data_IF_069123069139
#
_entry.id   IF_069123069139
#
_cell.length_a   1.000
_cell.length_b   1.000
_cell.length_c   1.000
_cell.angle_alpha   90.00
_cell.angle_beta   90.00
_cell.angle_gamma   90.00
#
_symmetry.space_group_name_H-M   'P 1'
#
loop_
_entity.id
_entity.type
_entity.pdbx_description
1 polymer ?
#
# COMPACT_ATOMS: atom_id res chain seq x y z
N UNK A 1 38.68 27.39 26.84
CA UNK A 1 38.19 26.06 26.44
C UNK A 1 36.56 26.11 26.92
N UNK A 2 36.07 26.90 28.12
CA UNK A 2 35.06 26.91 28.52
C UNK A 2 33.81 27.71 27.67
N UNK A 3 34.50 28.53 27.53
CA UNK A 3 33.60 29.88 26.73
C UNK A 3 33.02 29.22 25.51
N UNK A 4 33.66 28.32 24.62
CA UNK A 4 33.41 27.75 23.26
C UNK A 4 32.21 26.88 23.48
N UNK A 5 32.52 26.00 24.26
CA UNK A 5 31.32 25.13 24.68
C UNK A 5 30.00 25.51 25.42
N UNK A 6 30.10 26.79 25.61
CA UNK A 6 28.78 27.41 26.61
C UNK A 6 28.28 28.10 25.21
N UNK A 7 28.64 28.81 24.33
CA UNK A 7 27.89 29.38 23.33
C UNK A 7 27.57 28.11 22.37
N UNK A 8 28.04 27.15 22.15
CA UNK A 8 27.76 25.93 21.36
C UNK A 8 26.16 25.61 21.75
N UNK A 9 26.43 25.26 23.19
CA UNK A 9 25.16 24.28 23.54
C UNK A 9 24.10 25.93 23.61
N UNK A 10 24.20 26.81 24.00
CA UNK A 10 23.18 28.23 24.07
C UNK A 10 22.68 27.84 22.12
N UNK A 11 23.80 28.33 21.34
CA UNK A 11 22.82 28.37 20.25
C UNK A 11 22.51 26.85 20.04
N UNK A 12 23.01 25.70 20.49
CA UNK A 12 21.87 24.53 19.62
C UNK A 12 20.63 24.28 20.80
N UNK A 13 20.37 25.08 21.93
CA UNK A 13 19.16 25.45 22.30
C UNK A 13 18.28 26.28 21.77
N UNK A 14 19.09 27.57 21.07
CA UNK A 14 18.33 28.30 20.42
C UNK A 14 17.77 27.56 19.34
N UNK A 15 18.19 26.93 18.51
CA UNK A 15 18.14 26.35 17.26
C UNK A 15 16.86 25.12 17.32
N UNK A 16 17.32 24.76 18.91
CA UNK A 16 16.07 23.39 19.16
C UNK A 16 14.34 24.21 19.42
N UNK A 17 14.89 24.66 19.69
CA UNK A 17 13.31 25.72 20.66
C UNK A 17 12.86 26.70 19.23
N UNK A 18 14.26 26.94 18.16
CA UNK A 18 12.83 27.83 17.03
C UNK A 18 12.63 26.46 16.19
N UNK A 19 13.18 25.07 15.75
CA UNK A 19 12.85 24.22 15.23
C UNK A 19 11.34 23.57 15.96
N UNK A 20 11.21 23.98 17.68
CA UNK A 20 9.97 23.71 18.33
C UNK A 20 9.10 24.48 17.80
N UNK A 21 9.40 25.84 17.74
CA UNK A 21 8.01 26.70 17.49
C UNK A 21 7.93 26.50 16.02
N UNK A 22 8.79 26.54 15.45
CA UNK A 22 8.23 26.17 13.84
C UNK A 22 7.63 24.99 13.57
N UNK A 23 7.92 24.00 14.43
CA UNK A 23 6.93 22.49 14.43
C UNK A 23 5.67 22.52 14.83
N UNK A 24 5.68 23.65 15.87
CA UNK A 24 3.57 23.75 16.18
C UNK A 24 2.91 24.37 15.40
N UNK A 25 3.16 24.75 13.88
CA UNK A 25 2.38 25.51 13.17
C UNK A 25 2.30 24.36 11.91
N UNK A 26 3.30 23.38 11.93
CA UNK A 26 3.28 22.11 11.01
C UNK A 26 2.23 20.92 11.06
N UNK A 27 1.78 20.72 9.97
CA UNK A 27 0.54 19.73 9.99
C UNK A 27 1.23 18.85 9.84
N UNK A 28 1.30 17.51 10.94
CA UNK A 28 2.03 16.29 10.72
C UNK A 28 0.82 15.45 10.58
N UNK A 29 0.72 14.69 9.24
CA UNK A 29 -0.31 14.13 8.66
C UNK A 29 0.34 12.32 9.26
N UNK A 30 -0.35 11.39 9.74
CA UNK A 30 0.01 10.29 10.12
C UNK A 30 -1.11 9.70 9.12
N UNK A 31 -2.41 9.91 8.67
CA UNK A 31 -3.52 9.37 8.39
C UNK A 31 -3.22 8.66 7.19
N UNK A 32 -2.76 8.06 6.43
CA UNK A 32 -2.26 7.38 5.14
C UNK A 32 -1.10 7.68 4.76
N UNK A 33 -0.38 6.71 4.33
CA UNK A 33 1.02 7.14 3.44
C UNK A 33 0.13 7.93 1.63
N UNK A 34 -1.19 7.69 1.44
CA UNK A 34 -1.66 8.02 0.52
C UNK A 34 -1.53 9.83 0.34
N UNK A 35 -1.29 10.47 0.87
CA UNK A 35 -1.43 11.66 1.54
C UNK A 35 -0.11 12.28 1.26
N UNK A 36 1.10 11.17 0.39
CA UNK A 36 2.60 12.00 0.44
C UNK A 36 1.98 13.07 -1.25
N UNK A 37 2.82 13.76 -1.14
CA UNK A 37 3.55 14.29 -2.34
C UNK A 37 4.83 14.10 -2.91
N UNK A 38 4.74 14.85 -4.79
CA UNK A 38 5.57 14.78 -5.19
C UNK A 38 7.17 15.74 -4.48
N UNK A 39 8.03 15.00 -4.24
CA UNK A 39 9.23 15.95 -3.91
C UNK A 39 9.41 16.94 -5.00
N UNK A 40 10.48 18.14 -5.05
CA UNK A 40 10.73 18.78 -6.05
C UNK A 40 11.35 18.08 -6.86
N UNK A 41 12.61 17.33 -6.32
CA UNK A 41 13.56 16.52 -7.59
C UNK A 41 12.57 15.85 -8.55
N UNK A 42 11.53 15.29 -7.78
CA UNK A 42 9.93 14.16 -8.47
C UNK A 42 9.78 15.37 -9.69
N UNK A 43 9.39 16.53 -9.28
CA UNK A 43 8.73 17.68 -9.83
C UNK A 43 9.32 17.47 -10.73
N UNK A 44 10.63 17.97 -10.67
CA UNK A 44 11.75 18.40 -12.23
C UNK A 44 11.95 17.74 -13.16
N UNK A 45 11.92 15.83 -12.33
CA UNK A 45 11.97 14.69 -13.40
C UNK A 45 10.59 14.73 -14.43
N UNK A 46 9.47 14.78 -13.86
CA UNK A 46 7.98 14.69 -14.49
C UNK A 46 8.72 16.07 -15.58
N UNK A 47 8.58 17.12 -15.01
CA UNK A 47 8.53 18.17 -16.37
C UNK A 47 9.72 17.76 -17.19
N UNK A 48 10.72 17.02 -16.85
CA UNK A 48 11.65 16.48 -18.02
C UNK A 48 11.31 15.50 -18.79
N UNK A 49 10.33 15.10 -18.52
CA UNK A 49 9.69 13.89 -19.25
C UNK A 49 9.53 14.07 -20.51
N UNK A 50 9.93 12.94 -21.69
CA UNK A 50 9.44 13.01 -22.92
C UNK A 50 7.95 12.12 -22.64
N UNK A 51 7.32 12.79 -23.89
CA UNK A 51 5.64 12.45 -23.77
C UNK A 51 5.32 12.05 -25.09
N UNK A 52 4.18 11.06 -25.09
CA UNK A 52 3.18 11.17 -26.53
C UNK A 52 2.38 10.58 -26.32
N UNK A 53 1.31 9.79 -27.51
CA UNK A 53 0.06 9.56 -27.08
C UNK A 53 0.45 8.26 -26.54
N UNK A 54 -0.19 7.51 -25.49
CA UNK A 54 -0.18 6.62 -24.62
C UNK A 54 -1.59 5.50 -25.37
N UNK A 55 -2.43 6.26 -26.08
CA UNK A 55 -3.27 5.23 -26.57
C UNK A 55 -2.87 5.00 -27.71
N UNK A 56 -1.50 5.53 -28.46
CA UNK A 56 -1.02 4.66 -29.35
C UNK A 56 0.44 4.13 -29.13
N UNK A 57 0.29 3.86 -28.17
CA UNK A 57 1.92 3.67 -27.42
C UNK A 57 3.18 4.42 -28.18
N UNK A 58 2.70 5.16 -28.31
CA UNK A 58 4.06 6.76 -28.97
C UNK A 58 4.51 7.16 -27.33
N UNK A 59 4.20 7.07 -26.04
CA UNK A 59 4.36 7.86 -24.94
C UNK A 59 5.76 6.77 -24.97
N UNK A 60 7.00 7.35 -24.70
CA UNK A 60 8.41 6.74 -24.40
C UNK A 60 8.34 6.35 -23.02
N UNK A 61 7.84 7.41 -22.17
CA UNK A 61 8.43 7.20 -20.50
C UNK A 61 7.23 6.27 -19.77
N UNK A 62 5.98 6.39 -20.62
CA UNK A 62 5.13 5.23 -20.20
C UNK A 62 5.15 4.02 -20.53
N UNK A 63 6.03 3.52 -22.07
CA UNK A 63 6.51 2.54 -22.43
C UNK A 63 7.97 1.24 -21.56
N UNK A 64 8.73 2.98 -21.46
CA UNK A 64 9.87 2.95 -20.26
C UNK A 64 9.75 1.94 -19.04
N UNK A 65 8.41 2.69 -18.07
CA UNK A 65 7.92 2.60 -17.34
C UNK A 65 7.48 0.78 -17.57
N UNK A 66 6.35 0.67 -18.26
CA UNK A 66 6.20 -0.58 -18.14
C UNK A 66 7.09 -1.64 -18.49
N UNK A 67 8.23 -1.44 -19.40
CA UNK A 67 9.29 -2.69 -19.70
C UNK A 67 10.08 -3.18 -18.56
N UNK A 68 10.26 -1.72 -17.83
CA UNK A 68 10.90 -1.68 -16.47
C UNK A 68 10.66 -2.48 -15.18
N UNK A 69 9.62 -2.15 -15.09
CA UNK A 69 8.49 -3.05 -14.50
C UNK A 69 8.25 -4.58 -14.66
N UNK A 70 8.34 -4.68 -15.58
CA UNK A 70 8.16 -6.36 -16.23
C UNK A 70 9.14 -6.63 -16.18
N UNK A 71 10.59 -6.26 -16.46
CA UNK A 71 11.96 -6.87 -16.06
C UNK A 71 11.70 -7.02 -14.54
N UNK A 72 11.85 -6.05 -14.16
CA UNK A 72 11.51 -6.21 -12.40
C UNK A 72 11.52 -6.95 -11.73
N UNK A 73 10.18 -7.69 -12.19
CA UNK A 73 9.50 -8.87 -11.63
C UNK A 73 9.34 -9.73 -12.54
N UNK A 74 10.22 -10.15 -13.48
CA UNK A 74 10.04 -11.29 -14.71
C UNK A 74 8.96 -11.42 -15.14
N UNK A 75 8.39 -10.78 -15.41
CA UNK A 75 6.74 -10.70 -16.09
C UNK A 75 6.84 -10.46 -17.64
N UNK A 76 5.93 -11.06 -18.70
CA UNK A 76 6.12 -10.85 -19.67
C UNK A 76 5.74 -9.39 -20.23
N UNK A 77 5.26 -9.07 -19.40
CA UNK A 77 4.43 -7.28 -20.20
C UNK A 77 3.94 -6.62 -18.84
N UNK A 78 3.36 -5.27 -19.25
CA UNK A 78 3.14 -4.55 -17.69
C UNK A 78 2.47 -3.39 -18.39
N UNK A 79 1.05 -2.76 -17.66
CA UNK A 79 0.36 -1.57 -18.26
C UNK A 79 0.36 -0.73 -17.29
N UNK A 80 0.37 0.19 -17.62
CA UNK A 80 0.00 1.90 -16.34
C UNK A 80 -1.65 2.21 -16.26
N UNK A 81 -1.80 2.44 -14.97
CA UNK A 81 -3.07 2.54 -15.03
C UNK A 81 -2.98 4.37 -14.14
N UNK A 82 -3.80 4.64 -14.03
CA UNK A 82 -4.21 5.85 -12.71
C UNK A 82 -4.79 5.82 -11.56
N UNK A 83 -4.74 4.94 -11.15
CA UNK A 83 -5.35 3.80 -9.74
C UNK A 83 -5.01 2.37 -10.27
N UNK A 84 -4.95 1.92 -8.64
CA UNK A 84 -4.32 0.57 -8.10
C UNK A 84 -6.01 0.22 -8.10
N UNK A 85 -7.14 0.99 -8.08
CA UNK A 85 -8.32 0.19 -7.82
C UNK A 85 -8.80 -0.17 -9.27
N UNK A 86 -8.32 0.76 -10.52
CA UNK A 86 -8.43 0.53 -11.69
C UNK A 86 -7.68 -1.14 -12.40
N UNK A 87 -6.40 -0.79 -11.47
CA UNK A 87 -5.42 -2.10 -11.67
C UNK A 87 -6.09 -3.44 -11.23
N UNK A 88 -6.66 -3.26 -10.13
CA UNK A 88 -7.47 -4.46 -9.54
C UNK A 88 -8.44 -4.89 -9.95
N UNK A 89 -9.22 -4.10 -10.96
CA UNK A 89 -10.61 -4.52 -11.58
C UNK A 89 -10.38 -4.87 -12.93
N UNK A 90 -9.54 -4.34 -13.49
CA UNK A 90 -8.96 -4.87 -14.71
C UNK A 90 -8.76 -6.64 -14.69
N UNK A 91 -7.84 -7.03 -13.02
CA UNK A 91 -7.57 -7.92 -13.30
C UNK A 91 -8.02 -9.10 -12.73
N UNK A 92 -9.20 -8.64 -12.54
CA UNK A 92 -9.95 -9.37 -11.69
C UNK A 92 -10.99 -9.84 -12.83
N UNK A 93 -11.36 -8.66 -13.77
CA UNK A 93 -12.26 -8.51 -15.18
C UNK A 93 -11.57 -9.55 -15.77
N UNK A 94 -9.67 -9.48 -15.65
CA UNK A 94 -9.73 -10.29 -16.79
C UNK A 94 -9.87 -11.79 -16.74
N UNK A 95 -9.35 -12.27 -15.87
CA UNK A 95 -9.50 -13.83 -14.99
C UNK A 95 -10.87 -14.09 -14.94
N UNK A 96 -11.73 -13.60 -14.99
CA UNK A 96 -13.34 -14.03 -14.95
C UNK A 96 -14.33 -13.71 -15.29
N UNK A 97 -15.57 -14.45 -15.33
CA UNK A 97 -16.68 -14.33 -16.10
C UNK A 97 -18.15 -14.13 -15.47
N UNK A 98 -19.08 -13.10 -15.86
CA UNK A 98 -20.20 -12.90 -14.96
C UNK A 98 -20.65 -14.33 -14.44
N UNK A 99 -21.06 -14.68 -13.17
CA UNK A 99 -21.23 -15.56 -12.56
C UNK A 99 -20.19 -16.38 -11.89
N UNK A 100 -19.03 -16.28 -11.92
CA UNK A 100 -18.33 -16.37 -11.70
C UNK A 100 -17.95 -16.17 -9.99
N UNK A 101 -16.98 -16.48 -8.92
CA UNK A 101 -16.67 -16.07 -7.80
C UNK A 101 -15.09 -15.86 -7.97
N UNK A 102 -14.62 -15.09 -7.07
CA UNK A 102 -13.70 -14.76 -6.04
C UNK A 102 -13.29 -14.92 -4.76
N UNK A 103 -11.99 -15.88 -4.08
CA UNK A 103 -11.76 -16.11 -3.27
C UNK A 103 -10.87 -14.65 -2.59
N UNK A 104 -11.26 -14.25 -1.20
CA UNK A 104 -10.63 -13.22 -0.34
C UNK A 104 -10.56 -12.90 0.78
N UNK A 105 -9.39 -12.29 1.61
CA UNK A 105 -9.73 -12.26 2.66
C UNK A 105 -11.45 -10.95 3.06
N UNK A 106 -11.78 -11.28 4.35
CA UNK A 106 -12.88 -10.60 4.45
C UNK A 106 -12.14 -9.00 4.82
N UNK A 107 -11.17 -8.57 5.13
CA UNK A 107 -10.53 -7.32 4.41
C UNK A 107 -9.93 -6.84 3.29
N UNK A 108 -9.76 -7.25 2.52
CA UNK A 108 -9.21 -7.43 1.01
C UNK A 108 -9.47 -5.89 0.41
N UNK A 109 -8.78 -5.09 0.47
CA UNK A 109 -9.15 -3.72 -0.03
C UNK A 109 -9.96 -3.88 -1.45
N UNK A 110 -9.96 -5.08 -2.31
CA UNK A 110 -10.50 -5.32 -3.41
C UNK A 110 -12.61 -5.29 -3.32
N UNK A 111 -12.30 -6.11 -1.95
CA UNK A 111 -13.96 -6.23 -1.57
C UNK A 111 -14.24 -5.32 -0.58
N UNK A 112 -13.63 -4.24 0.49
CA UNK A 112 -14.03 -3.39 1.10
C UNK A 112 -14.05 -2.05 0.74
N UNK A 113 -12.81 -1.58 -0.55
CA UNK A 113 -12.92 -0.25 -0.66
C UNK A 113 -13.21 0.09 -2.01
N UNK A 114 -13.13 -0.89 -3.10
CA UNK A 114 -13.27 -0.39 -4.20
C UNK A 114 -14.95 -0.59 -4.78
N UNK A 115 -15.91 0.23 -3.65
CA UNK A 115 -16.85 0.72 -4.27
C UNK A 115 -18.21 -0.25 -4.77
N UNK A 116 -17.95 -1.38 -4.33
CA UNK A 116 -18.52 -2.79 -5.27
C UNK A 116 -18.00 -3.14 -6.09
N UNK A 117 -16.90 -2.42 -7.04
CA UNK A 117 -15.94 -2.97 -8.14
C UNK A 117 -16.29 -4.36 -9.16
N UNK A 118 -16.06 -5.40 -8.04
CA UNK A 118 -15.85 -6.96 -7.89
C UNK A 118 -17.34 -6.88 -8.54
N UNK A 119 -18.39 -6.61 -8.12
CA UNK A 119 -20.10 -7.02 -8.95
C UNK A 119 -19.75 -6.05 -10.06
N UNK A 120 -20.00 -4.73 -9.93
CA UNK A 120 -20.65 -4.34 -11.06
C UNK A 120 -19.38 -3.66 -12.09
N UNK A 121 -18.47 -3.87 -12.14
CA UNK A 121 -17.24 -4.15 -13.08
C UNK A 121 -17.02 -5.61 -13.92
N UNK A 122 -17.29 -6.60 -12.79
CA UNK A 122 -17.25 -7.73 -13.39
C UNK A 122 -18.05 -9.39 -13.07
N UNK A 123 -19.43 -8.89 -12.40
CA UNK A 123 -20.25 -9.32 -12.26
C UNK A 123 -20.35 -10.55 -11.50
N UNK A 124 -19.55 -10.63 -10.80
CA UNK A 124 -18.74 -11.70 -9.86
C UNK A 124 -19.49 -11.42 -8.78
N UNK A 125 -19.55 -12.44 -8.15
CA UNK A 125 -19.37 -12.68 -5.87
C UNK A 125 -17.92 -12.48 -5.83
N UNK A 126 -17.76 -11.96 -4.27
CA UNK A 126 -16.50 -13.02 -3.42
C UNK A 126 -16.80 -13.89 -2.46
N UNK A 127 -15.99 -14.90 -2.24
CA UNK A 127 -16.54 -15.89 -1.21
C UNK A 127 -15.15 -15.00 -0.29
N UNK A 128 -15.56 -15.28 0.75
CA UNK A 128 -14.68 -14.10 1.89
C UNK A 128 -14.28 -15.46 2.96
N UNK A 129 -13.01 -14.85 3.34
CA UNK A 129 -12.03 -15.94 4.25
C UNK A 129 -11.92 -15.00 5.56
N UNK A 130 -12.01 -15.45 6.32
CA UNK A 130 -11.82 -14.85 7.76
C UNK A 130 -10.59 -14.86 8.15
N UNK A 131 -9.01 -14.45 7.25
CA UNK A 131 -7.82 -14.33 7.37
C UNK A 131 -7.71 -14.16 8.64
N UNK A 132 -6.04 -14.61 9.21
CA UNK A 132 -5.31 -13.45 10.78
C UNK A 132 -4.91 -12.51 9.90
N UNK A 133 -5.29 -11.52 10.44
CA UNK A 133 -4.46 -10.25 10.09
C UNK A 133 -4.47 -9.69 8.89
N UNK A 134 -5.57 -10.29 8.14
CA UNK A 134 -6.16 -10.34 6.73
C UNK A 134 -5.36 -10.81 5.65
N UNK A 135 -5.04 -11.92 6.07
CA UNK A 135 -4.00 -13.19 5.79
C UNK A 135 -4.69 -14.15 5.59
N UNK A 136 -5.05 -15.22 4.43
CA UNK A 136 -5.45 -15.90 4.28
C UNK A 136 -4.34 -17.80 3.96
N UNK A 137 -5.09 -18.86 4.16
CA UNK A 137 -3.76 -19.81 4.22
C UNK A 137 -4.90 -20.72 2.79
N UNK A 138 -3.85 -21.09 2.31
CA UNK A 138 -3.44 -22.47 1.87
C UNK A 138 -5.11 -23.18 2.19
N UNK A 139 -4.92 -23.90 3.04
CA UNK A 139 -5.92 -24.53 3.50
C UNK A 139 -7.45 -24.01 3.34
N UNK A 140 -7.06 -22.92 4.34
CA UNK A 140 -8.77 -21.80 3.96
C UNK A 140 -8.89 -22.06 2.50
N UNK A 141 -8.14 -21.71 1.33
CA UNK A 141 -8.34 -21.52 0.04
C UNK A 141 -8.75 -22.83 -0.29
N UNK A 142 -8.14 -23.87 -0.14
CA UNK A 142 -8.23 -25.47 -0.90
C UNK A 142 -9.86 -25.58 0.07
N UNK A 143 -10.19 -25.57 1.18
CA UNK A 143 -11.68 -25.65 1.67
C UNK A 143 -12.75 -24.84 1.57
N UNK A 144 -12.30 -23.23 0.73
CA UNK A 144 -13.44 -22.75 0.21
C UNK A 144 -13.91 -22.94 -1.37
N UNK A 145 -12.90 -23.28 -1.76
CA UNK A 145 -13.14 -23.78 -2.99
C UNK A 145 -14.78 -24.50 -3.54
N UNK A 146 -15.52 -23.84 -3.97
CA UNK A 146 -16.74 -24.38 -4.72
C UNK A 146 -16.56 -26.01 -5.39
N UNK A 147 -17.29 -26.72 -5.41
CA UNK A 147 -17.01 -28.17 -6.29
C UNK A 147 -17.83 -27.65 -7.38
N UNK A 148 -16.59 -27.76 -8.76
CA UNK A 148 -17.08 -27.66 -9.95
C UNK A 148 -18.77 -28.35 -10.62
N UNK A 149 -19.08 -29.67 -10.02
CA UNK A 149 -19.44 -30.20 -10.24
C UNK A 149 -20.97 -30.02 -9.71
N UNK A 150 -21.24 -29.45 -8.71
CA UNK A 150 -22.33 -28.88 -8.22
C UNK A 150 -22.73 -27.63 -8.64
N UNK A 151 -23.76 -27.55 -9.76
CA UNK A 151 -23.88 -26.47 -10.40
C UNK A 151 -25.12 -25.58 -9.56
N UNK A 152 -25.55 -25.78 -8.83
CA UNK A 152 -25.89 -24.40 -8.11
C UNK A 152 -25.02 -23.33 -7.26
N UNK A 153 -24.08 -23.48 -7.14
CA UNK A 153 -22.36 -22.70 -6.71
C UNK A 153 -21.96 -21.89 -7.88
N UNK A 154 -21.69 -20.80 -8.06
CA UNK A 154 -20.52 -20.27 -8.59
C UNK A 154 -19.33 -20.57 -9.04
N UNK A 155 -18.61 -20.94 -9.80
CA UNK A 155 -17.46 -21.33 -10.32
C UNK A 155 -16.44 -20.48 -9.80
N UNK A 156 -15.67 -21.27 -8.90
CA UNK A 156 -14.48 -20.44 -8.04
C UNK A 156 -13.17 -20.32 -9.27
N UNK A 157 -12.75 -19.24 -9.54
CA UNK A 157 -12.41 -18.81 -10.51
C UNK A 157 -10.78 -18.05 -10.09
N UNK A 158 -10.89 -17.02 -9.18
CA UNK A 158 -9.71 -16.36 -8.78
C UNK A 158 -9.75 -16.33 -7.45
N UNK A 159 -7.88 -16.55 -6.85
CA UNK A 159 -7.72 -16.12 -5.58
C UNK A 159 -6.96 -14.77 -5.51
N UNK A 160 -7.52 -14.06 -4.79
CA UNK A 160 -7.45 -12.92 -4.35
C UNK A 160 -6.47 -12.44 -3.22
N UNK A 161 -5.20 -12.18 -3.39
CA UNK A 161 -4.23 -11.64 -1.68
C UNK A 161 -4.00 -10.48 -1.78
N UNK A 162 -3.74 -10.15 -0.63
CA UNK A 162 -3.16 -8.29 -0.81
C UNK A 162 -1.96 -8.19 0.29
N UNK A 163 -0.60 -7.83 -0.03
CA UNK A 163 0.46 -7.55 0.21
C UNK A 163 1.00 -6.15 0.59
N UNK A 164 1.44 -5.60 1.24
CA UNK A 164 1.07 -6.00 2.65
C UNK A 164 -0.42 -5.41 2.92
N UNK A 165 -1.00 -6.39 3.88
CA UNK A 165 -2.29 -6.16 4.57
C UNK A 165 -2.74 -4.79 5.12
N UNK A 166 -3.55 -4.04 4.16
CA UNK A 166 -4.18 -2.48 4.95
C UNK A 166 -4.99 -2.57 6.23
N UNK A 167 -6.03 -3.32 6.37
CA UNK A 167 -6.35 -3.78 7.35
C UNK A 167 -5.79 -5.01 8.83
N UNK A 168 -4.47 -5.49 8.06
CA UNK A 168 -4.23 -6.04 8.98
C UNK A 168 -2.85 -5.75 10.03
N UNK A 169 -2.44 -3.99 9.52
CA UNK A 169 -1.48 -3.22 9.84
C UNK A 169 -0.21 -3.87 9.24
N UNK A 170 -0.46 -3.41 7.70
CA UNK A 170 1.23 -3.42 7.10
C UNK A 170 1.74 -5.11 7.44
N UNK A 171 0.59 -6.23 8.02
CA UNK A 171 1.46 -7.64 8.13
C UNK A 171 2.07 -7.99 6.40
N UNK A 172 3.05 -8.80 6.12
CA UNK A 172 3.69 -9.38 5.35
C UNK A 172 3.45 -10.80 5.24
N UNK A 173 2.82 -11.66 4.22
CA UNK A 173 2.59 -13.03 3.79
C UNK A 173 4.52 -13.09 3.71
N UNK A 174 4.30 -14.63 4.52
CA UNK A 174 5.08 -15.61 4.50
C UNK A 174 5.17 -16.04 3.13
N UNK A 175 6.40 -16.27 2.65
CA UNK A 175 6.51 -16.45 1.28
C UNK A 175 5.99 -18.13 0.76
N UNK A 176 6.64 -18.90 1.78
CA UNK A 176 5.94 -20.49 1.78
C UNK A 176 4.84 -20.57 1.55
N UNK A 177 4.20 -19.57 2.51
CA UNK A 177 2.26 -20.13 2.24
C UNK A 177 1.80 -19.24 1.28
N UNK A 178 2.18 -18.49 0.66
CA UNK A 178 2.18 -17.95 -0.66
C UNK A 178 2.33 -19.21 -1.97
N UNK A 179 3.53 -19.77 -1.92
CA UNK A 179 3.85 -21.09 -2.76
C UNK A 179 2.87 -22.15 -2.21
N UNK A 180 2.32 -22.39 -1.03
CA UNK A 180 1.38 -23.41 -1.32
C UNK A 180 -0.14 -22.83 -1.80
N UNK A 181 -0.51 -21.42 -1.15
CA UNK A 181 -1.67 -20.84 -2.16
C UNK A 181 -1.71 -21.26 -3.67
N UNK A 182 -0.46 -20.68 -4.32
CA UNK A 182 -0.36 -20.99 -5.39
C UNK A 182 -0.52 -22.39 -6.35
N UNK A 183 0.54 -23.20 -5.09
CA UNK A 183 -0.07 -24.45 -5.40
C UNK A 183 -1.43 -25.17 -5.69
N UNK A 184 -2.14 -25.02 -4.70
CA UNK A 184 -3.88 -24.91 -4.56
C UNK A 184 -4.43 -23.89 -5.83
N UNK A 185 -3.82 -23.07 -5.91
CA UNK A 185 -4.28 -22.36 -7.31
C UNK A 185 -4.47 -23.42 -8.65
N UNK A 186 -2.99 -23.95 -9.14
CA UNK A 186 -2.52 -24.44 -9.82
C UNK A 186 -3.12 -26.21 -9.94
N UNK A 187 -3.49 -26.85 -8.76
CA UNK A 187 -4.50 -28.05 -8.65
C UNK A 187 -5.53 -27.42 -9.12
N UNK A 188 -6.53 -26.60 -8.54
CA UNK A 188 -7.89 -26.25 -8.88
C UNK A 188 -7.43 -25.44 -10.88
N UNK A 189 -6.75 -25.01 -11.12
CA UNK A 189 -6.87 -24.01 -12.55
C UNK A 189 -7.37 -22.98 -12.35
N UNK A 190 -7.25 -22.15 -11.04
CA UNK A 190 -7.48 -20.97 -10.21
C UNK A 190 -6.58 -20.12 -10.89
N UNK A 191 -6.78 -18.78 -11.10
CA UNK A 191 -6.41 -17.39 -11.59
C UNK A 191 -5.71 -17.15 -10.06
N UNK A 192 -4.61 -16.93 -10.07
CA UNK A 192 -4.00 -15.98 -8.65
C UNK A 192 -3.27 -14.47 -8.72
N UNK A 193 -3.93 -13.61 -8.11
CA UNK A 193 -3.85 -12.24 -8.04
C UNK A 193 -3.49 -11.68 -6.68
N UNK A 194 -1.93 -10.85 -6.94
CA UNK A 194 -1.54 -10.13 -5.99
C UNK A 194 -2.05 -8.22 -6.45
N UNK A 195 -3.14 -8.32 -5.29
CA UNK A 195 -3.24 -6.64 -4.71
C UNK A 195 -1.67 -6.47 -3.92
N UNK A 196 -0.83 -5.90 -4.88
CA UNK A 196 0.37 -5.06 -3.99
C UNK A 196 0.81 -3.44 -3.86
N UNK A 197 -0.95 -3.32 -3.21
CA UNK A 197 -0.91 -1.97 -3.07
C UNK A 197 0.04 -1.47 -2.31
N UNK A 198 0.74 -2.12 -1.40
CA UNK A 198 2.18 -1.72 -0.52
C UNK A 198 3.37 -2.91 -0.44
N UNK A 199 3.35 -3.97 -1.64
CA UNK A 199 4.04 -5.20 -1.86
C UNK A 199 5.34 -4.28 -1.72
N UNK A 200 6.25 -2.70 -2.50
CA UNK A 200 7.15 -2.57 -1.84
C UNK A 200 7.52 -2.24 -1.09
N UNK A 201 6.89 -2.27 0.20
CA UNK A 201 7.07 -2.36 1.76
C UNK A 201 7.32 -3.74 2.27
N UNK A 202 6.88 -4.88 1.99
CA UNK A 202 6.52 -6.04 1.80
C UNK A 202 8.57 -6.54 1.41
N UNK A 203 8.30 -6.37 0.31
CA UNK A 203 9.72 -6.58 -0.37
C UNK A 203 10.77 -5.93 0.15
N UNK A 204 10.71 -4.76 1.21
CA UNK A 204 11.96 -3.89 2.13
C UNK A 204 12.07 -4.64 3.15
N UNK A 205 10.66 -5.17 3.36
CA UNK A 205 10.78 -5.46 5.10
C UNK A 205 11.28 -6.96 5.49
N UNK A 206 11.05 -8.12 3.99
CA UNK A 206 11.74 -9.46 4.07
C UNK A 206 13.07 -9.58 3.60
N UNK A 207 13.68 -8.71 2.94
CA UNK A 207 14.83 -8.67 1.80
C UNK A 207 14.64 -8.97 0.38
N UNK A 208 13.25 -9.31 0.07
CA UNK A 208 12.71 -10.19 -1.14
C UNK A 208 13.17 -9.56 -2.28
N UNK A 209 13.55 -10.10 -3.46
CA UNK A 209 13.39 -9.91 -4.80
C UNK A 209 12.14 -10.29 -5.17
N UNK A 210 11.55 -8.74 -6.15
CA UNK A 210 10.07 -9.17 -6.97
C UNK A 210 9.72 -9.81 -7.96
N UNK A 211 10.84 -10.64 -8.44
CA UNK A 211 11.09 -11.58 -9.27
C UNK A 211 10.19 -12.77 -8.32
N UNK A 212 10.47 -13.15 -7.47
CA UNK A 212 9.63 -13.98 -6.50
C UNK A 212 8.40 -14.09 -6.85
N UNK A 213 7.69 -12.85 -6.50
CA UNK A 213 6.11 -12.58 -6.55
C UNK A 213 5.98 -12.61 -8.29
N UNK A 214 6.74 -12.58 -8.95
CA UNK A 214 6.48 -12.78 -10.29
C UNK A 214 6.04 -14.24 -11.14
N UNK A 215 6.84 -14.87 -10.24
CA UNK A 215 6.79 -16.40 -11.04
C UNK A 215 5.49 -17.41 -9.59
N UNK A 216 4.94 -16.17 -8.80
CA UNK A 216 4.17 -17.08 -8.04
C UNK A 216 2.81 -16.74 -8.53
N UNK A 217 2.46 -15.44 -8.87
CA UNK A 217 0.99 -14.84 -9.10
C UNK A 217 1.31 -14.86 -10.99
N UNK A 218 -0.33 -15.12 -11.58
CA UNK A 218 -0.92 -14.89 -12.52
C UNK A 218 -0.57 -13.21 -13.15
N UNK A 219 -1.45 -12.12 -12.19
CA UNK A 219 -0.81 -11.24 -12.42
C UNK A 219 -1.19 -10.14 -10.96
N UNK A 220 0.03 -9.17 -11.17
CA UNK A 220 0.38 -7.94 -9.84
C UNK A 220 -0.15 -6.69 -10.20
N UNK A 221 -1.02 -6.35 -9.23
CA UNK A 221 -0.84 -5.07 -9.63
C UNK A 221 0.06 -3.92 -7.97
N UNK A 222 0.73 -3.02 -8.71
CA UNK A 222 1.59 -2.31 -7.64
C UNK A 222 1.77 -1.26 -7.70
N UNK A 223 1.03 -0.25 -6.47
CA UNK A 223 1.13 0.97 -6.77
C UNK A 223 2.03 1.84 -6.68
N UNK A 224 2.48 3.10 -7.43
CA UNK A 224 3.34 4.17 -7.48
C UNK A 224 3.02 5.21 -5.97
N UNK A 225 1.72 5.61 -5.91
CA UNK A 225 1.25 6.72 -5.82
C UNK A 225 0.74 6.12 -4.10
N UNK A 226 1.86 5.73 -2.94
CA UNK A 226 1.55 5.91 -1.66
C UNK A 226 3.02 6.07 -0.99
N UNK A 227 3.53 4.76 -0.44
CA UNK A 227 5.22 5.41 0.25
C UNK A 227 6.17 5.80 -0.82
N UNK A 228 5.99 5.11 -1.72
CA UNK A 228 6.73 5.93 -2.59
C UNK A 228 6.35 7.11 -3.71
N UNK A 229 5.88 7.91 -3.07
CA UNK A 229 5.40 9.09 -3.10
C UNK A 229 5.51 9.72 -4.55
N UNK A 230 5.22 8.79 -5.82
CA UNK A 230 4.35 9.60 -7.29
C UNK A 230 2.78 9.96 -6.83
N UNK A 231 2.43 10.94 -7.52
CA UNK A 231 1.36 12.04 -7.06
C UNK A 231 -0.01 11.13 -7.60
N UNK A 232 0.57 9.99 -8.67
CA UNK A 232 -0.45 9.05 -9.31
C UNK A 232 -0.10 7.74 -9.92
N UNK A 233 -0.57 6.74 -9.94
CA UNK A 233 -0.57 5.69 -10.72
C UNK A 233 -0.41 4.14 -9.87
N UNK A 234 -0.87 3.02 -10.92
CA UNK A 234 -0.19 1.65 -10.50
C UNK A 234 0.14 1.45 -11.67
N UNK A 235 0.96 -0.34 -11.82
CA UNK A 235 1.05 -0.79 -12.81
C UNK A 235 0.60 -2.26 -12.43
N UNK A 236 -0.15 -2.96 -13.67
CA UNK A 236 -0.75 -4.12 -13.54
C UNK A 236 0.81 -4.81 -14.29
N UNK A 237 1.08 -6.17 -14.16
CA UNK A 237 2.07 -6.99 -14.65
C UNK A 237 1.11 -8.68 -14.75
N UNK A 238 1.64 -9.13 -16.05
CA UNK A 238 1.01 -10.35 -16.36
C UNK A 238 1.98 -10.56 -17.60
N UNK A 239 0.87 -12.14 -18.25
CA UNK A 239 1.47 -11.94 -19.97
C UNK A 239 1.42 -11.00 -20.46
N UNK A 240 1.91 -11.34 -22.05
CA UNK A 240 1.87 -10.29 -22.91
C UNK A 240 0.35 -10.49 -23.86
N UNK A 241 -0.43 -11.71 -23.88
CA UNK A 241 -1.76 -11.81 -23.62
C UNK A 241 -2.87 -10.94 -23.16
N UNK A 242 -2.34 -11.49 -21.33
CA UNK A 242 -3.27 -10.49 -20.57
C UNK A 242 -2.89 -9.13 -20.51
N UNK A 243 -2.26 -8.51 -20.85
CA UNK A 243 -1.81 -7.11 -21.07
C UNK A 243 -2.63 -6.65 -22.21
N UNK A 244 -2.74 -7.49 -23.07
CA UNK A 244 -3.25 -6.59 -24.72
C UNK A 244 -4.58 -7.25 -24.48
N UNK A 245 -5.32 -7.89 -23.84
CA UNK A 245 -7.02 -7.96 -23.17
C UNK A 245 -7.14 -6.71 -22.07
N UNK A 246 -5.70 -6.95 -21.29
CA UNK A 246 -6.24 -5.71 -20.08
C UNK A 246 -6.29 -3.98 -20.65
N UNK A 247 -5.72 -3.94 -21.76
CA UNK A 247 -5.53 -2.45 -22.19
C UNK A 247 -7.37 -2.38 -22.98
N UNK A 248 -7.62 -3.10 -23.18
CA UNK A 248 -9.16 -2.84 -23.94
C UNK A 248 -9.76 -3.26 -22.49
N UNK A 249 -9.84 -3.32 -21.39
CA UNK A 249 -10.38 -3.06 -20.07
C UNK A 249 -10.26 -1.99 -19.35
N UNK A 250 -9.01 -1.56 -19.69
CA UNK A 250 -8.63 -0.23 -19.09
C UNK A 250 -9.86 0.73 -20.43
N UNK A 251 -9.70 0.61 -21.28
CA UNK A 251 -10.21 1.37 -22.43
C UNK A 251 -11.49 2.00 -21.67
N UNK A 252 -12.26 0.58 -21.47
CA UNK A 252 -13.92 0.62 -20.66
C UNK A 252 -13.99 1.24 -19.77
N UNK A 253 -12.66 1.27 -18.94
CA UNK A 253 -12.87 1.97 -17.41
C UNK A 253 -12.29 3.33 -17.34
N UNK A 254 -11.97 3.70 -18.25
CA UNK A 254 -12.06 5.39 -18.75
C UNK A 254 -10.18 5.31 -18.46
N UNK A 255 -9.27 4.94 -18.27
CA UNK A 255 -7.92 4.45 -17.95
C UNK A 255 -7.11 4.75 -19.04
N UNK A 256 -7.52 4.97 -20.34
CA UNK A 256 -7.20 5.80 -21.72
C UNK A 256 -6.31 7.08 -21.40
N UNK A 257 -5.28 7.43 -20.75
CA UNK A 257 -4.38 8.58 -20.92
C UNK A 257 -4.09 9.06 -22.97
N UNK A 258 -3.39 10.50 -22.73
CA UNK A 258 -2.55 10.93 -23.40
C UNK A 258 -1.56 10.66 -23.37
N UNK A 259 -0.68 12.05 -22.76
CA UNK A 259 0.31 12.30 -22.63
C UNK A 259 0.89 11.85 -20.91
N UNK A 260 0.39 10.73 -20.81
CA UNK A 260 0.86 10.09 -19.60
C UNK A 260 2.42 10.10 -19.23
N UNK A 261 3.32 10.42 -19.67
CA UNK A 261 4.36 10.35 -19.57
C UNK A 261 5.39 11.07 -18.29
N UNK A 262 4.48 12.14 -18.35
CA UNK A 262 4.19 12.57 -17.06
C UNK A 262 4.24 12.18 -15.88
N UNK A 263 3.48 11.48 -15.56
CA UNK A 263 3.34 10.61 -14.12
C UNK A 263 3.59 9.36 -14.29
N UNK A 264 3.95 8.80 -15.79
CA UNK A 264 5.05 7.59 -15.16
C UNK A 264 6.51 8.28 -15.15
N UNK A 265 6.84 9.16 -15.39
CA UNK A 265 8.07 9.71 -15.03
C UNK A 265 8.13 9.87 -13.29
N UNK A 266 6.97 10.19 -12.72
CA UNK A 266 7.35 10.27 -11.58
C UNK A 266 7.08 8.81 -10.81
N UNK A 267 6.70 8.16 -11.28
CA UNK A 267 6.86 6.43 -10.89
C UNK A 267 8.42 6.07 -11.38
N UNK A 268 8.52 6.13 -12.54
CA UNK A 268 10.15 5.78 -12.47
C UNK A 268 10.98 6.43 -11.63
N UNK A 269 11.20 7.84 -11.24
CA UNK A 269 11.95 8.64 -10.03
C UNK A 269 11.37 7.66 -8.76
N UNK A 270 10.52 7.49 -8.84
CA UNK A 270 10.25 6.58 -7.17
C UNK A 270 10.45 5.77 -7.46
N UNK A 271 10.33 4.71 -8.25
CA UNK A 271 11.38 3.40 -8.27
C UNK A 271 12.94 3.81 -8.39
N UNK A 272 13.60 4.58 -8.45
CA UNK A 272 14.95 4.75 -8.61
C UNK A 272 15.25 4.92 -7.06
N UNK A 273 14.74 5.81 -6.38
CA UNK A 273 15.24 6.11 -5.70
C UNK A 273 14.74 6.30 -4.17
N UNK A 274 12.90 6.29 -3.96
CA UNK A 274 12.24 5.90 -2.84
C UNK A 274 12.20 4.43 -2.41
N UNK A 275 12.63 3.40 -3.37
CA UNK A 275 12.19 1.91 -2.51
C UNK A 275 13.20 1.95 -1.48
N UNK A 276 14.33 2.29 -1.01
CA UNK A 276 15.16 1.75 -0.48
C UNK A 276 14.83 2.43 1.09
N UNK A 277 14.70 3.51 1.09
CA UNK A 277 14.14 4.61 2.07
C UNK A 277 12.98 4.48 2.70
N UNK A 278 12.25 3.45 2.27
CA UNK A 278 10.89 2.33 3.33
C UNK A 278 11.27 1.99 4.48
N UNK A 279 13.19 1.63 4.74
CA UNK A 279 13.03 1.25 5.94
C UNK A 279 13.01 2.07 7.07
N UNK A 280 13.27 3.49 6.37
CA UNK A 280 12.68 4.68 7.55
C UNK A 280 11.50 4.90 7.83
N UNK A 281 10.89 4.62 7.42
CA UNK A 281 9.24 4.48 7.16
C UNK A 281 8.73 3.38 8.13
N UNK A 282 9.09 2.23 8.19
CA UNK A 282 9.13 1.03 9.05
C UNK A 282 9.87 1.33 10.50
N UNK A 283 11.33 2.24 10.67
CA UNK A 283 12.14 1.89 11.81
C UNK A 283 10.83 2.86 12.55
N UNK A 284 10.45 4.15 12.18
CA UNK A 284 9.61 5.10 12.60
C UNK A 284 9.04 4.66 13.27
N UNK A 285 8.14 3.58 12.58
CA UNK A 285 6.27 3.18 12.99
C UNK A 285 6.81 2.17 13.79
N UNK A 286 7.98 1.27 13.78
CA UNK A 286 7.97 0.52 15.27
C UNK A 286 8.79 1.35 16.30
N UNK A 287 9.11 2.80 16.46
CA UNK A 287 9.25 3.73 17.58
C UNK A 287 8.35 4.08 17.93
N UNK A 288 7.26 4.19 17.15
CA UNK A 288 6.04 4.94 17.46
C UNK A 288 5.23 3.67 18.41
N UNK A 289 5.00 2.88 17.86
CA UNK A 289 4.21 1.51 18.89
C UNK A 289 5.23 1.12 20.06
N UNK A 290 6.34 1.43 19.98
CA UNK A 290 7.07 0.86 20.97
C UNK A 290 6.76 1.74 22.28
N UNK A 291 6.28 3.45 21.98
CA UNK A 291 6.19 4.42 22.59
C UNK A 291 4.30 4.34 23.10
N UNK A 292 3.81 3.55 21.97
CA UNK A 292 2.02 3.37 22.60
C UNK A 292 2.50 2.30 23.50
N UNK A 293 2.98 1.65 23.59
CA UNK A 293 2.96 0.55 24.23
C UNK A 293 3.00 -0.11 25.32
N UNK A 294 3.83 1.56 26.09
CA UNK A 294 3.90 2.12 27.35
C UNK A 294 3.25 2.76 28.09
N UNK A 295 1.79 3.19 27.01
CA UNK A 295 1.17 4.24 27.48
C UNK A 295 0.33 3.61 28.52
N UNK A 296 -0.42 4.11 29.46
CA UNK A 296 -1.62 3.22 30.48
C UNK A 296 -2.68 3.46 30.16
N UNK A 297 -3.41 4.41 29.19
CA UNK A 297 -4.38 4.30 28.32
C UNK A 297 -4.52 3.33 27.31
N UNK A 298 -3.62 2.45 26.80
CA UNK A 298 -3.44 1.80 25.75
C UNK A 298 -3.61 0.08 25.92
N UNK A 299 -4.78 -0.44 25.45
CA UNK A 299 -4.95 -1.87 25.41
C UNK A 299 -3.91 -2.90 24.35
N UNK A 300 -3.84 -2.42 23.41
CA UNK A 300 -3.06 -3.44 22.55
C UNK A 300 -2.26 -2.50 21.22
N UNK A 301 -1.33 -2.68 21.20
CA UNK A 301 -0.58 -2.34 20.25
C UNK A 301 -0.29 -3.95 18.93
N UNK A 302 -0.91 -3.57 17.34
CA UNK A 302 -0.79 -5.02 16.60
C UNK A 302 0.74 -5.15 16.62
N UNK A 303 1.30 -6.19 15.99
CA UNK A 303 2.22 -6.04 15.39
C UNK A 303 2.94 -5.64 14.35
N UNK A 304 3.77 -4.65 14.27
CA UNK A 304 4.29 -3.84 13.37
C UNK A 304 5.28 -4.57 12.64
N UNK A 305 5.51 -4.94 11.57
CA UNK A 305 6.20 -5.21 9.79
C UNK A 305 6.91 -4.27 9.22
N UNK A 306 5.75 -3.89 8.81
CA UNK A 306 6.16 -2.13 7.90
C UNK A 306 5.76 -0.94 8.37
N UNK A 307 5.05 -0.16 7.80
CA UNK A 307 4.74 1.28 7.65
C UNK A 307 3.44 1.73 8.43
N UNK A 308 2.47 0.62 8.88
CA UNK A 308 1.23 0.69 9.37
C UNK A 308 1.64 0.29 10.89
N UNK A 309 1.23 1.20 11.89
CA UNK A 309 0.79 1.09 13.56
C UNK A 309 -0.36 0.82 13.75
N UNK A 310 -1.36 -0.12 14.31
CA UNK A 310 -2.81 -0.35 14.33
C UNK A 310 -2.47 -0.47 16.08
N UNK A 311 -3.21 0.66 16.56
CA UNK A 311 -3.10 0.45 18.45
C UNK A 311 -4.62 0.29 18.99
N UNK A 312 -5.10 -0.16 19.82
CA UNK A 312 -6.19 -0.37 20.32
C UNK A 312 -6.43 0.12 22.17
N UNK A 313 -7.47 1.88 22.24
CA UNK A 313 -7.02 2.47 23.75
C UNK A 313 -8.03 0.96 24.26
N UNK A 314 -8.34 1.61 25.62
CA UNK A 314 -9.14 0.51 27.05
C UNK A 314 -10.08 1.09 26.62
N UNK A 315 -11.37 0.32 26.72
CA UNK A 315 -12.47 0.62 26.94
C UNK A 315 -12.89 1.86 27.65
N UNK A 316 -12.30 2.62 28.25
CA UNK A 316 -12.95 3.47 29.39
C UNK A 316 -12.22 4.68 28.91
N UNK A 317 -11.35 4.60 27.78
CA UNK A 317 -10.86 6.05 27.35
C UNK A 317 -11.96 6.52 25.90
N UNK A 318 -11.74 7.36 25.97
CA UNK A 318 -12.88 8.15 24.78
C UNK A 318 -11.58 8.06 23.55
N UNK A 319 -12.27 7.62 22.53
CA UNK A 319 -11.62 7.56 20.92
C UNK A 319 -11.39 9.05 20.41
N UNK A 320 -12.69 9.76 20.55
CA UNK A 320 -12.50 11.27 20.03
C UNK A 320 -11.61 12.27 21.02
N UNK A 321 -11.89 12.24 22.09
CA UNK A 321 -11.15 12.99 23.04
C UNK A 321 -9.74 13.01 22.54
N UNK A 322 -8.99 11.23 22.65
CA UNK A 322 -7.83 11.21 22.46
C UNK A 322 -7.45 11.54 20.80
N UNK A 323 -7.96 11.67 19.52
CA UNK A 323 -8.14 12.22 18.99
C UNK A 323 -7.70 13.62 18.69
N UNK A 324 -8.39 13.95 18.99
CA UNK A 324 -8.91 15.61 19.64
C UNK A 324 -7.73 16.48 19.77
N UNK A 325 -6.69 15.79 21.52
CA UNK A 325 -5.33 16.17 21.58
C UNK A 325 -4.72 15.88 20.85
N UNK A 326 -4.15 15.06 19.96
CA UNK A 326 -3.40 14.61 18.90
C UNK A 326 -3.83 15.83 17.95
N UNK A 327 -5.15 16.30 17.36
CA UNK A 327 -5.28 17.00 16.51
C UNK A 327 -4.82 18.50 17.13
N UNK A 328 -5.42 18.95 18.34
CA UNK A 328 -4.95 20.66 18.80
C UNK A 328 -3.53 20.83 19.03
N UNK A 329 -2.28 19.11 18.76
CA UNK A 329 -0.77 19.08 18.46
C UNK A 329 -0.38 19.27 16.99
N UNK A 330 -1.86 19.64 16.22
CA UNK A 330 -1.50 18.97 14.71
C UNK A 330 -0.73 18.03 14.27
N UNK A 331 -1.10 17.13 14.76
CA UNK A 331 -1.43 15.14 14.71
C UNK A 331 -2.87 14.93 14.33
N UNK A 332 -2.90 14.32 12.72
CA UNK A 332 -3.97 13.64 12.49
C UNK A 332 -3.28 12.23 12.38
N UNK A 333 -4.52 11.51 12.66
CA UNK A 333 -4.18 9.77 12.69
C UNK A 333 -5.45 9.47 12.26
N UNK A 334 -5.73 8.56 11.88
CA UNK A 334 -6.73 8.00 11.43
C UNK A 334 -7.97 7.00 12.66
N UNK A 335 -9.05 7.01 12.74
CA UNK A 335 -9.92 6.20 13.29
C UNK A 335 -10.10 4.93 12.38
N UNK A 336 -10.43 4.04 13.05
CA UNK A 336 -11.01 2.40 12.19
C UNK A 336 -12.04 1.98 13.13
N UNK A 337 -12.56 2.81 14.14
CA UNK A 337 -13.88 2.38 14.36
C UNK A 337 -13.38 0.78 16.03
N UNK A 338 -14.17 0.50 16.96
CA UNK A 338 -13.84 0.25 17.73
C UNK A 338 -12.73 0.38 18.82
N UNK A 339 -12.63 1.43 18.97
CA UNK A 339 -11.15 2.12 19.74
C UNK A 339 -9.98 2.09 19.31
N UNK A 340 -10.13 1.32 17.61
CA UNK A 340 -8.89 0.39 17.27
C UNK A 340 -8.40 2.42 16.20
N UNK A 341 -7.18 2.53 16.31
CA UNK A 341 -6.61 3.87 15.95
C UNK A 341 -5.64 3.18 14.84
N UNK A 342 -5.26 4.42 13.97
CA UNK A 342 -4.13 4.04 13.04
C UNK A 342 -3.50 5.04 12.49
N UNK A 343 -1.84 4.58 12.45
CA UNK A 343 -1.07 5.68 12.28
C UNK A 343 0.01 5.15 10.98
N UNK A 344 0.27 6.16 10.13
CA UNK A 344 0.86 5.67 8.77
C UNK A 344 1.97 6.47 8.81
N UNK A 345 3.60 5.74 8.97
CA UNK A 345 4.17 6.86 8.44
C UNK A 345 4.54 6.35 6.79
N UNK A 346 5.63 7.84 6.72
CA UNK A 346 5.50 8.07 5.15
C UNK A 346 6.75 9.01 4.51
N UNK A 347 7.29 9.24 3.20
CA UNK A 347 7.92 10.01 2.93
C UNK A 347 8.02 11.67 3.67
N UNK A 348 6.89 12.00 3.39
CA UNK A 348 6.67 13.29 4.13
C UNK A 348 6.71 13.84 5.74
N UNK A 349 6.48 12.58 6.48
CA UNK A 349 6.90 12.31 7.98
C UNK A 349 8.42 12.60 8.56
N UNK A 350 8.82 13.72 8.43
CA UNK A 350 10.29 13.68 8.43
C UNK A 350 10.65 13.72 10.46
N UNK A 351 11.89 13.67 9.97
CA UNK A 351 12.68 13.43 11.48
C UNK A 351 12.24 13.99 12.86
N UNK A 352 12.09 15.04 12.07
CA UNK A 352 11.95 16.11 13.20
C UNK A 352 10.40 16.18 13.37
N UNK A 353 9.63 16.16 12.84
CA UNK A 353 8.24 15.46 13.08
C UNK A 353 8.33 14.11 14.18
N UNK A 354 8.69 13.71 13.45
CA UNK A 354 8.73 12.15 14.35
C UNK A 354 9.14 12.61 15.78
N UNK A 355 10.41 12.91 16.32
CA UNK A 355 10.52 13.44 17.32
C UNK A 355 9.69 14.63 18.02
N UNK A 356 9.19 14.59 17.36
CA UNK A 356 7.58 15.98 18.32
C UNK A 356 6.57 14.94 18.84
N UNK A 357 6.05 14.32 17.71
CA UNK A 357 5.20 12.86 17.27
C UNK A 357 5.60 12.12 19.08
N UNK A 358 6.57 11.69 19.00
CA UNK A 358 7.52 10.74 19.99
C UNK A 358 6.90 11.54 21.49
N UNK A 359 7.93 13.00 21.30
CA UNK A 359 7.41 13.09 22.98
C UNK A 359 5.99 13.63 23.50
N UNK A 360 5.15 14.39 22.28
CA UNK A 360 3.89 14.33 22.37
C UNK A 360 3.27 13.00 22.97
N UNK A 361 3.73 12.30 22.61
CA UNK A 361 2.52 11.15 22.67
C UNK A 361 2.80 10.44 23.87
N UNK A 362 4.13 10.64 25.06
CA UNK A 362 4.77 10.69 26.25
C UNK A 362 4.08 11.55 27.44
N UNK A 363 3.78 12.81 26.53
CA UNK A 363 2.98 13.51 27.73
C UNK A 363 1.99 14.02 27.68
N UNK A 364 1.19 12.96 26.32
CA UNK A 364 -0.18 13.14 26.43
C UNK A 364 -0.93 12.56 28.02
N UNK A 365 -2.18 13.17 28.12
CA UNK A 365 -2.93 12.65 29.06
C UNK A 365 -4.16 12.63 29.18
N UNK A 366 -5.13 11.61 29.34
CA UNK A 366 -6.50 11.36 28.98
C UNK A 366 -7.56 11.45 30.23
#
# INVERSE_FOLDING_TARGET
MSFICSVFTILFVILQNKNRLFIRFMEINLFSDTVTKPTPEMLQYMFNAKVGDDVFKQDPTVNELEASLADLFGKEAALFFPSGTMANQTAIKLHTNPGDELICDKWGHVFLYEAGGVAFNSGISCNLIDGERGMITAEQVENTINDPEFYHAPMTKLVCVENTTNKGGGACYDIEELKKIKEVCTKHNLKFHLDGARLWNALVAKKQHPKLYGELFDTISVCLSKGLGAPVGSVLLGTKEDMKRALRIRKIFGGGMRQAGYLAAAGMYALQNNITRLEEDHKKAKELGSVLATLPFIYKVEPIETNIVIFKLKSDVNETQFIDKLKEKNINISNMGQGKLRMVTHLDYKQVMHDYVMETLIKISI
#
